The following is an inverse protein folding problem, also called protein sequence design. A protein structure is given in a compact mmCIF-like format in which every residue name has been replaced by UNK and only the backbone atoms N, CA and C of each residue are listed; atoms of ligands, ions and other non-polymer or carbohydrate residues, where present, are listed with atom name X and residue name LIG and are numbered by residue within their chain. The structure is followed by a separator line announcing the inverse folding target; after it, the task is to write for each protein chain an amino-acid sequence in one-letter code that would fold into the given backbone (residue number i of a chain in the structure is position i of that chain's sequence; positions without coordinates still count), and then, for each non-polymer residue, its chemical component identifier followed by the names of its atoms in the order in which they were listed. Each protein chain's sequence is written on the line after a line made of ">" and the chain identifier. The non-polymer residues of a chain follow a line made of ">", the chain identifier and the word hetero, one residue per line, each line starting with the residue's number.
data_IF_314975736275
#
_entry.id   IF_314975736275
#
_cell.length_a   1.000
_cell.length_b   1.000
_cell.length_c   1.000
_cell.angle_alpha   90.00
_cell.angle_beta   90.00
_cell.angle_gamma   90.00
#
_symmetry.space_group_name_H-M   'P 1'
#
loop_
_entity.id
_entity.type
_entity.pdbx_description
1 polymer ?
#
# COMPACT_ATOMS: atom_id res chain seq x y z
N UNK A 1 -35.14 -23.60 2.55
CA UNK A 1 -34.09 -23.67 1.98
C UNK A 1 -32.85 -22.96 2.47
N UNK A 2 -31.96 -23.88 2.63
CA UNK A 2 -30.95 -23.07 3.59
C UNK A 2 -29.65 -22.95 2.69
N UNK A 3 -28.98 -21.62 2.79
CA UNK A 3 -28.15 -21.37 1.95
C UNK A 3 -26.94 -21.89 3.13
N UNK A 4 -26.11 -22.40 3.32
CA UNK A 4 -24.26 -22.77 3.67
C UNK A 4 -23.28 -21.59 3.37
N UNK A 5 -22.87 -20.73 3.60
CA UNK A 5 -21.72 -20.30 3.24
C UNK A 5 -20.55 -20.47 3.91
N UNK A 6 -18.84 -20.96 3.93
CA UNK A 6 -17.77 -21.19 4.89
C UNK A 6 -16.55 -20.15 3.88
N UNK A 7 -15.83 -19.55 4.83
CA UNK A 7 -15.25 -18.85 4.36
C UNK A 7 -13.81 -19.71 5.30
N UNK A 8 -12.67 -19.59 4.15
CA UNK A 8 -11.11 -19.98 5.43
C UNK A 8 -9.68 -19.80 4.24
N UNK A 9 -8.75 -18.98 5.19
CA UNK A 9 -7.66 -19.20 4.50
C UNK A 9 -6.69 -20.36 4.28
N UNK A 10 -7.47 -21.63 4.75
CA UNK A 10 -6.34 -22.81 4.41
C UNK A 10 -7.26 -23.71 3.96
N UNK A 11 -7.15 -23.48 2.50
CA UNK A 11 -8.14 -24.31 1.89
C UNK A 11 -7.24 -25.56 1.74
N UNK A 12 -6.23 -25.82 1.69
CA UNK A 12 -5.21 -26.28 2.01
C UNK A 12 -5.64 -27.69 2.80
N UNK A 13 -6.32 -27.57 4.39
CA UNK A 13 -6.12 -27.95 5.30
C UNK A 13 -7.76 -28.74 5.42
N UNK A 14 -8.67 -28.25 4.20
CA UNK A 14 -9.81 -28.82 3.89
C UNK A 14 -9.89 -30.63 3.59
N UNK A 15 -10.91 -31.24 4.17
CA UNK A 15 -10.77 -32.50 3.49
C UNK A 15 -11.46 -32.25 2.29
N UNK A 16 -10.88 -33.10 1.16
CA UNK A 16 -11.54 -33.11 0.15
C UNK A 16 -13.55 -33.63 -0.22
N UNK A 17 -13.64 -34.08 1.11
CA UNK A 17 -14.73 -34.71 0.89
C UNK A 17 -15.81 -32.93 1.50
N UNK A 18 -15.68 -32.18 2.43
CA UNK A 18 -15.77 -30.98 2.40
C UNK A 18 -15.75 -29.91 1.31
N UNK A 19 -15.06 -30.28 0.57
CA UNK A 19 -14.88 -29.11 -0.49
C UNK A 19 -16.03 -29.62 -2.10
N UNK A 20 -16.88 -31.46 -1.92
CA UNK A 20 -17.61 -31.48 -2.75
C UNK A 20 -18.85 -31.33 -2.66
N UNK A 21 -19.45 -31.04 -0.95
CA UNK A 21 -20.37 -30.60 -0.59
C UNK A 21 -20.77 -28.78 -0.78
N UNK A 22 -19.52 -28.23 -1.38
CA UNK A 22 -20.04 -26.82 -1.83
C UNK A 22 -20.30 -26.82 -3.54
N UNK A 23 -21.12 -26.23 -3.81
CA UNK A 23 -21.40 -26.14 -5.11
C UNK A 23 -20.54 -24.81 -5.86
N UNK A 24 -19.81 -23.90 -4.85
CA UNK A 24 -19.49 -22.99 -5.48
C UNK A 24 -18.16 -22.75 -4.62
N UNK A 25 -16.94 -22.48 -5.15
CA UNK A 25 -15.94 -22.07 -4.53
C UNK A 25 -15.53 -21.05 -5.19
N UNK A 26 -15.58 -19.96 -4.20
CA UNK A 26 -14.96 -18.59 -4.80
C UNK A 26 -13.22 -18.02 -4.44
N UNK A 27 -12.60 -18.08 -5.28
CA UNK A 27 -11.32 -17.59 -4.37
C UNK A 27 -11.05 -16.74 -4.60
N UNK A 28 -10.69 -15.66 -3.51
CA UNK A 28 -10.99 -14.15 -3.49
C UNK A 28 -9.01 -13.88 -3.58
N UNK A 29 -8.93 -13.50 -4.65
CA UNK A 29 -8.15 -12.68 -4.91
C UNK A 29 -7.27 -11.42 -4.50
N UNK A 30 -6.35 -11.16 -4.04
CA UNK A 30 -5.41 -9.80 -4.07
C UNK A 30 -6.39 -8.52 -4.69
N UNK A 31 -6.60 -7.40 -4.33
CA UNK A 31 -7.00 -6.54 -4.95
C UNK A 31 -5.79 -6.29 -5.99
N UNK A 32 -6.52 -5.80 -7.18
CA UNK A 32 -5.82 -4.90 -8.24
C UNK A 32 -5.92 -3.42 -8.14
N UNK A 33 -5.17 -2.87 -8.84
CA UNK A 33 -4.77 -1.48 -8.55
C UNK A 33 -6.08 -0.40 -8.93
N UNK A 34 -6.92 -0.99 -9.23
CA UNK A 34 -8.17 0.09 -9.52
C UNK A 34 -9.32 -0.24 -7.93
N UNK A 35 -9.58 -1.36 -7.57
CA UNK A 35 -10.29 -2.40 -6.38
C UNK A 35 -9.23 -1.55 -5.40
N UNK A 36 -7.55 -1.39 -5.45
CA UNK A 36 -7.44 -0.97 -3.55
C UNK A 36 -7.53 0.68 -3.67
N UNK A 37 -7.39 1.53 -5.16
CA UNK A 37 -7.94 2.70 -5.28
C UNK A 37 -8.98 2.77 -4.62
N UNK A 38 -10.32 2.27 -5.25
CA UNK A 38 -11.03 2.47 -4.96
C UNK A 38 -11.46 1.76 -2.66
N UNK A 39 -10.72 1.10 -2.43
CA UNK A 39 -11.02 0.49 -1.43
C UNK A 39 -10.45 1.83 0.00
N UNK A 40 -9.26 2.60 -0.79
CA UNK A 40 -8.66 3.51 -0.42
C UNK A 40 -9.01 4.53 0.03
N UNK A 41 -9.85 5.08 -1.28
CA UNK A 41 -10.87 6.14 -1.51
C UNK A 41 -12.13 5.93 -0.29
N UNK A 42 -12.59 4.61 -0.42
CA UNK A 42 -13.89 4.76 1.06
C UNK A 42 -13.29 5.05 1.81
N UNK A 43 -12.21 4.23 3.09
CA UNK A 43 -11.65 4.05 3.91
C UNK A 43 -11.58 6.01 4.06
N UNK A 44 -10.80 6.79 3.61
CA UNK A 44 -10.66 8.06 3.34
C UNK A 44 -11.80 9.11 3.16
N UNK A 45 -12.63 8.62 2.41
CA UNK A 45 -14.03 9.51 2.49
C UNK A 45 -13.97 10.65 3.19
N UNK A 46 -13.96 10.89 4.62
CA UNK A 46 -13.60 11.63 5.24
C UNK A 46 -12.81 13.22 5.38
N UNK A 47 -11.48 12.66 4.80
CA UNK A 47 -10.32 13.22 4.52
C UNK A 47 -9.75 13.06 2.86
N UNK A 48 -11.01 13.68 2.27
CA UNK A 48 -10.48 13.92 1.03
C UNK A 48 -9.03 13.94 0.11
N UNK A 49 -8.50 13.43 -0.29
CA UNK A 49 -7.13 13.71 -1.10
C UNK A 49 -7.46 13.84 -2.80
N UNK A 50 -6.30 14.24 -3.24
CA UNK A 50 -6.87 14.66 -5.20
C UNK A 50 -6.35 13.09 -5.42
N UNK A 51 -6.71 13.52 -6.80
CA UNK A 51 -6.67 11.85 -7.74
C UNK A 51 -5.29 11.27 -7.52
N UNK A 52 -4.51 12.20 -7.95
CA UNK A 52 -2.79 11.85 -7.66
C UNK A 52 -2.44 10.94 -6.24
N UNK A 53 -2.86 11.63 -5.51
CA UNK A 53 -2.77 11.04 -4.14
C UNK A 53 -3.39 9.95 -4.25
N UNK A 54 -4.41 10.01 -4.01
CA UNK A 54 -5.35 8.14 -4.55
C UNK A 54 -4.78 7.16 -5.60
N UNK A 55 -3.99 7.53 -6.57
CA UNK A 55 -3.21 6.89 -7.62
C UNK A 55 -1.94 6.43 -7.00
N UNK A 56 -1.01 7.39 -6.29
CA UNK A 56 0.08 7.20 -5.77
C UNK A 56 0.00 6.10 -4.57
N UNK A 57 -1.11 6.13 -3.92
CA UNK A 57 -1.51 5.14 -2.73
C UNK A 57 -2.04 3.55 -3.40
N UNK A 58 -2.69 3.11 -4.09
CA UNK A 58 -2.89 3.04 -5.12
C UNK A 58 -1.98 2.03 -5.45
N UNK A 59 -0.88 2.42 -5.99
CA UNK A 59 0.39 2.08 -6.10
C UNK A 59 1.48 0.94 -5.49
N UNK A 60 1.54 2.10 -4.43
CA UNK A 60 2.25 1.85 -3.18
C UNK A 60 1.91 0.10 -2.42
N UNK A 61 0.48 0.39 -2.34
CA UNK A 61 -0.08 -0.56 -1.74
C UNK A 61 -0.57 -2.04 -2.68
N UNK A 62 0.92 -2.20 -3.67
CA UNK A 62 1.15 -3.53 -4.79
C UNK A 62 1.09 -4.79 -3.92
N UNK A 63 0.20 -6.09 -3.81
CA UNK A 63 0.43 -7.06 -3.14
C UNK A 63 -0.21 -7.42 -1.73
N UNK A 64 -0.73 -6.02 -1.61
CA UNK A 64 -1.55 -6.18 0.00
C UNK A 64 -2.97 -6.11 -0.60
N UNK A 65 -3.65 -7.22 0.75
CA UNK A 65 -5.01 -7.26 0.90
C UNK A 65 -5.75 -6.26 1.43
N UNK A 66 -7.08 -6.11 1.21
CA UNK A 66 -8.11 -5.06 1.25
C UNK A 66 -8.29 -4.92 3.11
N UNK A 67 -7.56 -6.21 3.67
CA UNK A 67 -7.54 -5.58 5.65
C UNK A 67 -6.20 -5.20 6.04
N UNK A 68 -4.90 -5.24 5.16
CA UNK A 68 -4.04 -5.02 5.20
C UNK A 68 -3.90 -3.23 4.99
N UNK A 69 -4.50 -2.59 3.82
CA UNK A 69 -4.72 -1.21 3.53
C UNK A 69 -5.93 -0.44 4.81
N UNK A 70 -6.94 -1.26 5.27
CA UNK A 70 -7.73 -0.72 5.99
C UNK A 70 -7.32 -0.49 7.40
N UNK A 71 -6.09 -1.96 7.79
CA UNK A 71 -5.22 -1.56 8.95
C UNK A 71 -4.26 -0.38 9.27
N UNK A 72 -3.62 -0.09 7.84
CA UNK A 72 -3.03 0.71 7.63
C UNK A 72 -3.12 2.40 8.21
N UNK A 73 -4.17 2.22 7.33
CA UNK A 73 -5.49 3.57 7.28
C UNK A 73 -5.77 3.94 8.34
N UNK A 74 -6.71 2.72 9.40
CA UNK A 74 -6.89 3.05 10.53
C UNK A 74 -5.98 3.65 11.86
N UNK A 75 -4.83 2.73 11.45
CA UNK A 75 -3.92 2.85 12.72
C UNK A 75 -3.65 5.00 12.40
N UNK A 76 -3.64 5.44 10.84
CA UNK A 76 -2.90 6.51 10.73
C UNK A 76 -4.19 7.65 11.16
N UNK A 77 -5.70 7.45 10.98
CA UNK A 77 -6.59 8.08 10.94
C UNK A 77 -7.00 8.22 12.85
N UNK A 78 -6.42 6.56 13.07
CA UNK A 78 -6.33 7.18 14.64
C UNK A 78 -5.58 8.41 14.99
N UNK A 79 -4.31 8.23 14.75
CA UNK A 79 -3.02 8.78 15.24
C UNK A 79 -3.41 10.64 14.79
N UNK A 80 -3.79 11.04 13.58
CA UNK A 80 -4.46 12.15 13.22
C UNK A 80 -5.38 12.72 13.79
N UNK A 81 -6.39 12.12 13.99
CA UNK A 81 -7.64 12.72 14.79
C UNK A 81 -7.13 12.56 16.17
N UNK A 82 -6.29 11.61 16.86
CA UNK A 82 -5.87 12.55 18.49
C UNK A 82 -5.47 12.96 18.67
N UNK A 83 -4.37 13.52 17.81
CA UNK A 83 -3.52 14.82 17.46
C UNK A 83 -3.80 16.17 16.57
N UNK A 84 -5.25 16.05 16.49
CA UNK A 84 -5.83 17.02 15.48
C UNK A 84 -4.65 18.01 14.19
N UNK A 85 -4.46 16.77 13.99
CA UNK A 85 -3.74 16.86 12.28
C UNK A 85 -4.27 16.93 10.97
N UNK A 86 -3.53 17.09 10.19
CA UNK A 86 -4.36 17.09 8.72
C UNK A 86 -3.69 15.45 8.64
N UNK A 87 -3.92 15.41 7.33
CA UNK A 87 -3.18 13.98 6.19
C UNK A 87 -2.28 14.71 5.80
N UNK A 88 -1.24 13.64 6.19
CA UNK A 88 0.35 14.19 5.64
C UNK A 88 0.57 12.81 4.59
N UNK A 89 0.31 13.20 3.11
CA UNK A 89 0.40 12.01 2.22
C UNK A 89 1.69 11.14 2.32
N UNK A 90 3.33 11.86 2.29
CA UNK A 90 4.84 11.17 2.43
C UNK A 90 4.42 10.26 3.89
N UNK A 91 3.79 10.91 4.68
CA UNK A 91 3.78 9.93 6.05
C UNK A 91 2.93 8.46 5.86
N UNK A 92 1.95 8.84 5.68
CA UNK A 92 0.93 7.58 4.70
C UNK A 92 1.74 6.85 4.04
N UNK A 93 2.28 7.31 3.07
CA UNK A 93 2.92 6.15 2.00
C UNK A 93 4.26 5.73 2.58
N UNK A 94 4.71 6.48 3.84
CA UNK A 94 5.96 5.55 4.45
C UNK A 94 5.27 4.56 4.98
N UNK A 95 4.42 4.47 6.27
CA UNK A 95 3.81 3.48 6.38
C UNK A 95 3.21 2.43 5.54
N UNK A 96 2.63 2.62 4.42
CA UNK A 96 2.49 1.47 3.31
C UNK A 96 4.03 1.05 3.06
N UNK A 97 4.82 1.61 2.74
CA UNK A 97 6.21 0.99 2.61
C UNK A 97 6.55 -0.02 3.63
N UNK A 98 7.10 0.54 4.61
CA UNK A 98 7.31 0.01 5.94
C UNK A 98 6.42 -1.49 5.84
N UNK A 99 5.18 -1.53 6.21
CA UNK A 99 4.58 -2.56 5.70
C UNK A 99 4.89 -3.56 5.24
N UNK A 100 5.21 -3.17 3.98
CA UNK A 100 5.73 -4.19 2.65
C UNK A 100 7.34 -4.83 2.71
N UNK A 101 8.03 -4.07 4.01
CA UNK A 101 8.93 -4.54 4.05
C UNK A 101 9.08 -4.49 5.39
N UNK A 102 8.32 -5.58 6.21
CA UNK A 102 8.55 -6.03 7.54
C UNK A 102 10.31 -6.53 7.96
N UNK A 103 11.33 -6.69 7.40
CA UNK A 103 12.75 -6.80 7.13
C UNK A 103 13.33 -5.45 7.16
N UNK A 104 13.11 -3.98 6.64
CA UNK A 104 14.00 -2.94 6.61
C UNK A 104 13.44 -1.93 7.88
N UNK A 105 14.70 -2.09 8.87
CA UNK A 105 14.29 -1.42 10.11
C UNK A 105 14.78 0.13 9.48
N UNK A 106 13.53 0.75 9.13
CA UNK A 106 13.01 2.18 8.98
C UNK A 106 13.75 3.19 9.94
N UNK A 107 15.07 3.59 10.16
CA UNK A 107 15.76 4.73 10.39
C UNK A 107 15.70 5.45 9.77
N UNK A 108 14.97 7.48 10.11
CA UNK A 108 14.77 8.28 9.31
C UNK A 108 16.08 8.71 8.26
N UNK A 109 17.08 7.85 8.25
CA UNK A 109 18.39 7.82 7.57
C UNK A 109 18.17 7.35 6.05
N UNK A 110 17.24 6.53 5.95
CA UNK A 110 17.34 5.34 4.45
C UNK A 110 16.30 6.52 3.42
N UNK A 111 16.55 7.51 3.57
CA UNK A 111 15.02 8.08 2.22
C UNK A 111 15.62 7.37 0.75
N UNK A 112 17.04 7.21 0.67
CA UNK A 112 17.67 6.37 -0.63
C UNK A 112 17.27 5.37 -0.48
N UNK A 113 16.85 4.33 0.28
CA UNK A 113 16.25 3.24 -0.15
C UNK A 113 14.67 2.80 -0.56
N UNK A 114 13.82 3.37 0.36
CA UNK A 114 12.72 4.58 0.06
C UNK A 114 12.39 4.70 -1.00
N UNK A 115 13.23 5.71 -1.77
CA UNK A 115 13.40 5.73 -3.20
C UNK A 115 13.26 4.67 -3.97
N UNK A 116 14.66 3.87 -4.16
CA UNK A 116 14.93 2.87 -4.72
C UNK A 116 13.96 1.87 -4.76
N UNK A 117 12.96 1.54 -3.59
CA UNK A 117 11.64 0.63 -3.47
C UNK A 117 10.64 0.99 -4.04
N UNK A 118 10.57 2.35 -4.08
CA UNK A 118 9.15 2.53 -4.96
C UNK A 118 9.49 2.59 -6.51
N UNK A 119 10.60 3.02 -6.95
CA UNK A 119 10.95 2.94 -8.39
C UNK A 119 10.93 1.21 -8.99
N UNK A 120 11.43 0.27 -8.29
CA UNK A 120 11.06 -0.83 -7.91
C UNK A 120 9.73 -1.61 -8.29
N UNK A 121 8.85 -0.87 -7.42
CA UNK A 121 7.56 -1.50 -7.19
C UNK A 121 7.06 -1.10 -9.05
N UNK A 122 7.36 0.35 -9.24
CA UNK A 122 6.47 0.56 -10.70
C UNK A 122 7.55 1.53 -11.43
N UNK A 123 8.45 1.17 -12.05
CA UNK A 123 9.53 2.06 -12.28
C UNK A 123 8.73 3.23 -13.44
N UNK A 124 7.40 2.93 -14.18
CA UNK A 124 6.69 3.74 -14.91
C UNK A 124 5.76 4.84 -14.24
N UNK A 125 5.23 4.45 -13.02
CA UNK A 125 4.61 5.27 -12.35
C UNK A 125 5.48 6.42 -11.29
N UNK A 126 6.33 5.72 -10.92
CA UNK A 126 7.78 6.51 -9.70
C UNK A 126 8.61 6.60 -10.59
N UNK A 127 8.44 7.58 -11.56
CA UNK A 127 9.21 8.60 -12.53
C UNK A 127 10.28 9.19 -11.25
N UNK A 128 11.62 9.78 -11.55
CA UNK A 128 11.83 10.81 -11.17
C UNK A 128 11.34 11.62 -10.71
N UNK A 129 10.59 12.54 -11.54
CA UNK A 129 10.16 13.68 -11.20
C UNK A 129 8.55 13.44 -10.19
N UNK A 130 7.84 12.27 -10.31
CA UNK A 130 7.13 11.62 -9.06
C UNK A 130 7.76 11.52 -7.64
N UNK A 131 8.69 11.11 -7.88
CA UNK A 131 9.53 10.87 -6.69
C UNK A 131 9.94 12.18 -6.21
N UNK A 132 10.89 12.97 -6.90
CA UNK A 132 10.89 14.64 -6.37
C UNK A 132 9.61 15.01 -5.82
N UNK A 133 8.44 15.01 -5.79
CA UNK A 133 7.18 15.95 -5.96
C UNK A 133 6.87 15.16 -4.68
N UNK A 134 7.16 14.00 -4.65
CA UNK A 134 6.27 13.35 -3.19
C UNK A 134 7.12 13.72 -2.14
N UNK A 135 8.98 14.09 -2.24
CA UNK A 135 9.82 13.96 -1.00
C UNK A 135 10.42 15.28 -1.03
N UNK A 136 9.42 16.21 -1.74
CA UNK A 136 9.86 17.75 -1.70
C UNK A 136 11.75 17.95 -2.27
N UNK A 137 12.26 16.95 -3.28
CA UNK A 137 13.62 16.86 -3.36
C UNK A 137 13.35 17.38 -4.55
N UNK A 138 15.18 17.63 -5.36
CA UNK A 138 15.32 18.02 -6.70
C UNK A 138 15.15 17.03 -7.84
N UNK A 139 14.58 16.38 -8.81
CA UNK A 139 15.00 15.72 -9.53
C UNK A 139 16.34 15.26 -10.37
N UNK A 140 17.58 16.33 -9.69
CA UNK A 140 19.12 16.00 -9.62
C UNK A 140 19.26 14.80 -8.66
N UNK A 141 18.49 14.99 -7.59
CA UNK A 141 19.12 14.81 -6.28
C UNK A 141 18.43 13.17 -6.18
N UNK A 142 17.23 13.04 -7.05
CA UNK A 142 16.42 11.67 -7.11
C UNK A 142 16.99 10.35 -8.18
N UNK A 143 17.47 11.37 -8.96
CA UNK A 143 18.47 10.80 -10.04
C UNK A 143 20.21 10.26 -9.96
N UNK A 144 20.56 10.82 -8.88
CA UNK A 144 22.13 10.77 -8.06
C UNK A 144 21.64 9.02 -7.28
N UNK A 145 20.52 9.22 -6.66
CA UNK A 145 20.17 7.81 -5.67
C UNK A 145 19.71 7.17 -6.35
N UNK A 146 18.89 7.07 -7.66
CA UNK A 146 19.15 6.31 -8.52
C UNK A 146 19.53 5.29 -8.66
N UNK A 147 21.05 6.24 -9.31
CA UNK A 147 22.33 5.74 -10.01
C UNK A 147 23.70 5.08 -9.13
N UNK A 148 23.33 5.34 -7.99
CA UNK A 148 23.78 4.58 -6.90
C UNK A 148 24.96 5.77 -6.33
N UNK A 149 25.20 6.90 -7.05
CA UNK A 149 25.84 7.64 -6.04
C UNK A 149 26.02 8.67 -5.26
N UNK A 150 26.78 7.79 -4.34
CA UNK A 150 27.07 8.55 -2.95
C UNK A 150 27.53 9.77 -2.77
N UNK A 151 26.31 10.77 -2.47
CA UNK A 151 27.44 12.15 -2.07
C UNK A 151 28.40 12.35 -0.94
N UNK A 152 29.98 12.36 -1.54
CA UNK A 152 31.00 13.18 -0.81
C UNK A 152 30.56 14.49 -0.32
#
# INVERSE_FOLDING_TARGET
>A
DTILVAATNHEHLLDPAIGRRFHYKIHMKLPDVSVREKIIKYLLRNFPLDEYEYQTLSQVSKGMSGAEIEIIIHDYLREIVIHDRTIDLLELLKRFIKSLNSKITFNNENKSEEIKLLRDMNSDFFTGKVISQIWGISPSYVSKILKGIKND
#
